data_IF_620478702008
#
_entry.id   IF_620478702008
#
_cell.length_a   1.000
_cell.length_b   1.000
_cell.length_c   1.000
_cell.angle_alpha   90.00
_cell.angle_beta   90.00
_cell.angle_gamma   90.00
#
_symmetry.space_group_name_H-M   'P 1'
#
loop_
_entity.id
_entity.type
_entity.pdbx_description
1 polymer ?
#
# COMPACT_ATOMS: atom_id res chain seq x y z
N UNK A 1 -6.44 10.26 9.93
CA UNK A 1 -5.54 9.39 9.15
C UNK A 1 -4.16 10.57 9.71
N UNK A 2 -3.32 8.97 9.71
CA UNK A 2 -1.91 9.63 10.48
C UNK A 2 -1.29 9.37 9.16
N UNK A 3 0.25 9.88 9.53
CA UNK A 3 1.05 9.87 8.02
C UNK A 3 2.52 9.85 9.27
N UNK A 4 3.00 8.69 8.33
CA UNK A 4 4.39 8.35 8.63
C UNK A 4 5.92 7.84 8.25
N UNK A 5 6.63 8.93 8.23
CA UNK A 5 7.78 8.52 7.07
C UNK A 5 8.42 7.12 7.73
N UNK A 6 8.79 6.06 6.59
CA UNK A 6 9.49 4.94 6.46
C UNK A 6 11.18 5.51 6.55
N UNK A 7 11.75 5.08 7.80
CA UNK A 7 12.89 5.83 7.65
C UNK A 7 13.91 4.56 7.37
N UNK A 8 15.04 4.28 6.49
CA UNK A 8 16.02 3.36 7.06
C UNK A 8 17.40 3.80 7.87
N UNK A 9 17.50 3.34 9.71
CA UNK A 9 18.58 4.09 10.06
C UNK A 9 20.18 3.45 9.60
N UNK A 10 20.13 2.64 8.53
CA UNK A 10 21.43 2.60 8.26
C UNK A 10 22.13 2.94 7.59
N UNK A 11 20.97 3.45 6.79
CA UNK A 11 20.98 4.02 5.17
C UNK A 11 21.05 5.92 5.31
N UNK A 12 20.17 6.22 6.42
CA UNK A 12 20.05 7.52 6.89
C UNK A 12 19.09 7.65 5.48
N UNK A 13 18.01 6.95 4.88
CA UNK A 13 17.39 7.03 3.78
C UNK A 13 15.81 7.22 4.19
N UNK A 14 14.94 8.44 3.72
CA UNK A 14 13.41 7.89 3.40
C UNK A 14 13.20 6.62 2.47
N UNK A 15 12.49 5.97 2.54
CA UNK A 15 12.03 4.88 2.45
C UNK A 15 10.82 5.31 1.53
N UNK A 16 10.04 6.31 2.34
CA UNK A 16 8.41 6.94 1.38
C UNK A 16 7.64 7.43 3.39
N UNK A 17 6.75 7.30 3.04
CA UNK A 17 5.58 7.81 3.95
C UNK A 17 4.12 6.46 3.57
N UNK A 18 3.90 5.63 5.06
CA UNK A 18 2.65 4.87 5.43
C UNK A 18 1.96 5.99 5.90
N UNK A 19 0.44 5.96 5.27
CA UNK A 19 -0.89 6.37 5.08
C UNK A 19 -1.82 5.83 5.81
N UNK A 20 -1.66 5.94 6.94
CA UNK A 20 -2.67 4.80 7.80
C UNK A 20 -4.30 5.62 7.87
N UNK A 21 -5.24 5.52 7.35
CA UNK A 21 -6.50 5.84 7.25
C UNK A 21 -7.46 4.96 8.92
N UNK A 22 -7.28 5.59 9.39
CA UNK A 22 -8.19 4.83 10.71
C UNK A 22 -9.49 4.19 10.66
N UNK A 23 -10.49 4.88 10.32
CA UNK A 23 -11.66 4.79 10.10
C UNK A 23 -11.88 3.55 9.32
N UNK A 24 -11.14 3.43 7.86
CA UNK A 24 -11.55 1.87 6.88
C UNK A 24 -10.04 0.67 7.89
N UNK A 25 -9.50 1.31 8.64
CA UNK A 25 -8.57 0.07 9.16
C UNK A 25 -7.52 -0.27 8.31
N UNK A 26 -7.32 0.92 7.12
CA UNK A 26 -6.44 0.28 5.80
C UNK A 26 -5.18 1.43 5.82
N UNK A 27 -4.27 0.88 4.88
CA UNK A 27 -2.88 1.61 4.86
C UNK A 27 -2.55 1.51 3.53
N UNK A 28 -1.57 2.91 2.65
CA UNK A 28 -0.97 2.66 1.46
C UNK A 28 0.39 2.99 2.11
N UNK A 29 1.24 2.61 1.38
CA UNK A 29 2.81 2.76 1.72
C UNK A 29 3.24 3.50 -0.01
N UNK A 30 3.47 4.97 0.42
CA UNK A 30 3.93 5.97 -1.04
C UNK A 30 5.47 5.76 -0.75
N UNK A 31 6.37 4.93 -1.25
CA UNK A 31 7.73 4.93 -1.61
C UNK A 31 8.27 6.24 -2.55
N UNK A 32 9.32 6.25 -2.52
CA UNK A 32 10.09 7.46 -2.77
C UNK A 32 10.51 6.93 -4.31
N UNK A 33 10.93 8.08 -5.09
CA UNK A 33 11.50 7.56 -6.59
C UNK A 33 12.34 6.98 -7.08
N UNK A 34 13.56 7.34 -6.11
CA UNK A 34 15.32 7.17 -6.32
C UNK A 34 15.19 5.77 -5.61
N UNK A 35 14.13 5.08 -5.12
CA UNK A 35 14.24 4.03 -4.89
C UNK A 35 14.81 3.37 -5.80
N UNK A 36 15.73 1.92 -5.53
CA UNK A 36 15.79 1.09 -6.23
C UNK A 36 15.44 -0.69 -6.24
N UNK A 37 15.83 -1.80 -6.89
CA UNK A 37 15.87 -2.83 -6.37
C UNK A 37 16.99 -3.29 -5.04
N UNK A 38 17.78 -2.54 -4.96
CA UNK A 38 18.92 -2.23 -3.80
C UNK A 38 18.71 -1.96 -2.61
N UNK A 39 18.20 -0.63 -3.04
CA UNK A 39 17.71 -0.03 -1.58
C UNK A 39 16.19 -0.02 -1.65
N UNK A 40 15.64 -0.57 -2.11
CA UNK A 40 14.27 -0.71 -1.29
C UNK A 40 14.22 -2.24 0.01
N UNK A 41 13.04 -1.88 0.77
CA UNK A 41 12.85 -2.88 1.56
C UNK A 41 11.91 -4.10 0.37
N UNK A 42 12.65 -5.39 1.19
CA UNK A 42 12.60 -6.94 0.25
C UNK A 42 10.88 -6.70 -0.13
N UNK A 43 10.50 -6.95 0.70
CA UNK A 43 8.72 -6.66 0.26
C UNK A 43 8.26 -6.33 -1.04
N UNK A 44 9.48 -4.75 -1.13
CA UNK A 44 8.87 -3.82 -2.39
C UNK A 44 9.83 -4.02 -3.53
N UNK A 45 10.94 -4.79 -3.54
CA UNK A 45 11.58 -5.00 -4.04
C UNK A 45 10.99 -5.21 -6.03
N UNK A 46 10.14 -5.94 -6.12
CA UNK A 46 9.68 -6.28 -7.73
C UNK A 46 8.34 -5.14 -7.82
N UNK A 47 8.03 -4.31 -7.16
CA UNK A 47 7.42 -3.12 -7.48
C UNK A 47 8.07 -2.09 -8.01
N UNK A 48 9.18 -1.20 -7.15
CA UNK A 48 10.20 -1.11 -7.27
C UNK A 48 11.22 -0.86 -9.07
N UNK A 49 11.70 -2.29 -9.03
CA UNK A 49 11.62 -2.74 -10.47
C UNK A 49 10.28 -2.71 -11.52
N UNK A 50 9.35 -2.62 -11.49
CA UNK A 50 8.38 -1.80 -12.35
C UNK A 50 7.91 -0.37 -12.38
N UNK A 51 8.64 0.35 -11.73
CA UNK A 51 8.34 1.47 -11.38
C UNK A 51 7.15 2.23 -10.54
N UNK A 52 6.73 0.98 -9.61
CA UNK A 52 5.37 1.02 -8.82
C UNK A 52 5.85 1.70 -7.89
N UNK A 53 5.61 2.95 -7.43
CA UNK A 53 5.67 3.48 -5.84
C UNK A 53 4.72 3.69 -4.78
N UNK A 54 3.07 3.92 -5.81
CA UNK A 54 2.67 3.36 -4.22
C UNK A 54 2.05 2.07 -4.29
N UNK A 55 2.38 1.58 -3.07
CA UNK A 55 2.47 0.41 -2.87
C UNK A 55 0.65 0.07 -2.72
N UNK A 56 0.10 -1.39 -3.51
CA UNK A 56 -1.32 -1.75 -3.13
C UNK A 56 -1.55 -2.19 -1.56
N UNK A 57 -2.84 -1.88 -1.21
CA UNK A 57 -3.18 -1.92 0.33
C UNK A 57 -2.74 -3.14 0.82
N UNK A 58 -3.13 -4.19 0.08
CA UNK A 58 -2.89 -5.80 0.98
C UNK A 58 -1.07 -5.82 1.18
N UNK A 59 -0.54 -5.60 0.56
CA UNK A 59 1.02 -5.27 0.47
C UNK A 59 1.46 -4.11 1.55
N UNK A 60 0.76 -3.22 1.48
CA UNK A 60 1.28 -1.89 2.79
C UNK A 60 0.59 -2.42 3.92
N UNK A 61 -0.18 -3.12 4.33
CA UNK A 61 -0.61 -4.06 5.61
C UNK A 61 -0.10 -4.98 5.56
N UNK A 62 0.80 -5.93 4.52
CA UNK A 62 1.67 -6.71 4.83
C UNK A 62 3.00 -7.07 4.97
N UNK A 63 3.06 -5.44 5.02
CA UNK A 63 4.39 -4.63 5.32
C UNK A 63 4.29 -4.56 7.20
N UNK A 64 3.10 -4.02 7.51
CA UNK A 64 2.65 -3.69 8.70
C UNK A 64 2.94 -4.97 9.62
N UNK A 65 2.17 -6.26 8.79
CA UNK A 65 2.54 -7.28 9.76
C UNK A 65 3.18 -7.83 10.01
N UNK A 66 4.37 -8.21 9.20
CA UNK A 66 5.86 -8.73 9.25
C UNK A 66 6.69 -7.75 10.57
N UNK A 67 6.10 -6.15 10.87
CA UNK A 67 6.95 -5.58 11.92
C UNK A 67 6.47 -6.06 13.34
N UNK A 68 5.15 -6.36 12.98
CA UNK A 68 3.87 -6.27 14.76
C UNK A 68 4.28 -7.70 15.20
N UNK A 69 4.12 -7.93 16.34
CA UNK A 69 3.40 -9.71 16.90
C UNK A 69 2.46 -10.31 16.09
N UNK A 70 2.41 -11.39 15.74
CA UNK A 70 1.53 -11.91 14.84
C UNK A 70 0.24 -12.16 15.91
N UNK A 71 -1.04 -12.11 15.25
CA UNK A 71 -2.60 -12.35 15.99
C UNK A 71 -2.53 -13.93 17.03
N UNK A 72 -1.90 -14.46 16.26
CA UNK A 72 -1.90 -16.40 16.46
C UNK A 72 -0.70 -16.56 17.59
N UNK A 73 -0.18 -15.40 17.90
CA UNK A 73 1.13 -15.73 18.74
C UNK A 73 0.46 -16.59 20.41
N UNK A 74 0.77 -17.53 20.77
CA UNK A 74 0.32 -18.53 21.88
C UNK A 74 0.08 -17.80 22.91
N UNK A 75 0.95 -16.79 23.47
CA UNK A 75 0.73 -15.50 24.50
C UNK A 75 -0.10 -14.29 23.91
N UNK A 76 -0.49 -14.13 23.50
CA UNK A 76 -1.07 -12.66 22.18
C UNK A 76 -2.00 -11.85 23.89
N UNK A 77 -2.95 -12.50 24.84
CA UNK A 77 -3.56 -11.95 25.73
C UNK A 77 -2.42 -11.66 26.81
N UNK A 78 -1.31 -11.95 26.96
CA UNK A 78 -0.81 -11.54 28.22
C UNK A 78 0.13 -10.35 27.23
N UNK A 79 0.46 -10.38 26.16
CA UNK A 79 1.30 -9.23 26.11
C UNK A 79 0.32 -7.93 25.52
N UNK A 80 -1.09 -8.45 25.47
CA UNK A 80 -2.12 -7.35 25.10
C UNK A 80 -2.36 -6.55 26.52
N UNK A 81 -2.38 -7.39 27.51
CA UNK A 81 -2.19 -6.89 29.06
C UNK A 81 -1.40 -6.11 29.50
N UNK A 82 -0.11 -6.37 29.37
CA UNK A 82 1.21 -5.56 29.53
C UNK A 82 1.00 -4.20 28.79
N UNK A 83 0.38 -4.34 27.26
CA UNK A 83 0.31 -3.12 26.36
C UNK A 83 -1.15 -1.81 26.96
N UNK A 84 -1.76 -2.78 28.15
CA UNK A 84 -2.88 -2.16 28.44
C UNK A 84 -4.08 -1.85 27.37
N UNK A 85 -3.61 -2.37 26.12
CA UNK A 85 -4.75 -3.26 24.99
C UNK A 85 -5.74 -3.67 25.19
N UNK A 86 -6.70 -3.66 25.12
CA UNK A 86 -8.53 -4.09 24.80
C UNK A 86 -8.44 -5.37 23.60
N UNK A 87 -7.88 -4.97 22.65
CA UNK A 87 -7.67 -5.67 21.56
C UNK A 87 -6.88 -5.73 20.93
N UNK A 88 -6.40 -6.85 19.76
CA UNK A 88 -5.12 -6.70 18.86
C UNK A 88 -5.83 -5.48 17.87
N UNK A 89 -4.39 -4.84 17.09
CA UNK A 89 -4.72 -3.97 16.04
C UNK A 89 -2.66 -3.59 15.96
N UNK A 90 -2.82 -4.19 14.67
CA UNK A 90 -1.56 -4.10 13.71
C UNK A 90 -0.76 -2.68 14.08
N UNK A 91 -1.69 -1.43 13.62
CA UNK A 91 -0.92 -0.44 13.54
C UNK A 91 -0.61 -0.02 14.83
N UNK A 92 -1.52 -0.13 16.73
CA UNK A 92 -1.16 0.19 17.40
C UNK A 92 -0.09 -0.59 18.38
N UNK A 93 0.45 -1.80 17.64
CA UNK A 93 1.56 -2.13 17.91
C UNK A 93 2.79 -1.51 17.19
N UNK A 94 2.75 -1.12 15.73
CA UNK A 94 3.29 -0.53 15.07
C UNK A 94 3.89 0.73 15.65
N UNK A 95 3.05 1.27 15.98
CA UNK A 95 3.56 2.89 16.78
C UNK A 95 4.26 2.45 18.43
N UNK A 96 3.77 1.05 19.24
CA UNK A 96 4.68 0.94 20.25
C UNK A 96 5.92 0.60 20.25
N UNK A 97 6.32 -0.03 18.87
CA UNK A 97 7.73 -0.34 18.83
C UNK A 97 8.51 0.84 17.28
N UNK A 98 7.37 1.66 17.11
CA UNK A 98 7.83 2.84 16.08
C UNK A 98 8.69 1.97 14.80
N UNK A 99 7.46 1.20 14.75
CA UNK A 99 7.66 0.13 13.82
C UNK A 99 9.42 -0.65 13.00
N UNK A 100 9.74 -0.65 14.57
CA UNK A 100 11.17 -1.40 14.73
C UNK A 100 11.10 -2.95 14.94
N UNK A 101 11.51 -3.74 14.00
CA UNK A 101 12.02 -5.23 14.14
C UNK A 101 13.30 -5.51 14.21
N UNK A 102 13.07 -6.63 14.18
CA UNK A 102 14.86 -7.54 14.14
C UNK A 102 15.09 -8.05 12.69
N UNK A 103 14.43 -7.83 11.47
CA UNK A 103 14.46 -7.79 10.08
C UNK A 103 15.18 -7.01 9.45
N UNK A 104 15.27 -5.84 9.94
CA UNK A 104 16.09 -4.35 9.23
C UNK A 104 16.26 -3.21 10.11
N UNK A 105 16.92 -2.50 9.32
CA UNK A 105 17.28 -1.57 10.41
C UNK A 105 15.72 -0.30 10.13
N UNK A 106 14.78 -0.70 9.36
CA UNK A 106 13.97 0.37 8.98
C UNK A 106 13.18 0.71 10.63
N UNK A 107 12.19 1.93 10.43
CA UNK A 107 11.59 2.41 11.56
C UNK A 107 10.32 3.41 11.14
N UNK A 108 9.66 4.06 11.84
CA UNK A 108 8.59 4.88 11.57
C UNK A 108 8.89 6.12 12.34
N UNK A 109 8.60 7.22 11.51
CA UNK A 109 8.19 8.06 12.24
C UNK A 109 7.18 8.84 11.83
N UNK A 110 6.68 9.37 12.71
CA UNK A 110 4.50 10.62 12.35
C UNK A 110 5.65 11.36 12.24
N UNK A 111 5.12 12.14 11.17
CA UNK A 111 4.51 13.65 10.75
C UNK A 111 3.49 13.74 10.42
N UNK A 112 3.73 15.64 10.41
CA UNK A 112 1.82 16.23 10.16
C UNK A 112 1.79 16.36 9.16
N UNK A 113 2.66 16.76 8.08
CA UNK A 113 2.08 16.94 6.21
C UNK A 113 2.99 16.14 5.64
N UNK A 114 2.04 15.84 4.27
CA UNK A 114 2.20 14.48 3.51
C UNK A 114 3.51 15.18 2.34
N UNK A 115 4.25 14.67 2.08
CA UNK A 115 5.53 15.18 1.39
C UNK A 115 4.96 15.70 -0.35
N UNK A 116 6.01 16.35 -0.64
CA UNK A 116 5.21 16.52 -1.80
C UNK A 116 6.02 15.57 -2.94
N UNK A 117 6.26 15.10 -3.16
CA UNK A 117 6.04 13.39 -4.09
C UNK A 117 4.77 12.80 -3.92
N UNK A 118 4.20 12.78 -2.57
CA UNK A 118 2.73 12.05 -2.56
C UNK A 118 1.56 13.08 -2.89
N UNK A 119 1.60 14.48 -2.29
CA UNK A 119 1.06 15.39 -3.48
C UNK A 119 1.11 15.25 -5.18
N UNK A 120 1.72 15.31 -5.54
CA UNK A 120 2.07 15.17 -6.79
C UNK A 120 1.62 14.29 -7.57
N UNK A 121 1.35 12.74 -6.72
CA UNK A 121 1.47 11.28 -7.07
C UNK A 121 -0.61 11.64 -7.32
N UNK A 122 -1.24 11.64 -6.38
CA UNK A 122 -2.28 12.06 -6.02
C UNK A 122 -3.36 12.83 -7.23
N UNK A 123 -2.03 13.89 -7.66
CA UNK A 123 -3.07 15.12 -8.43
C UNK A 123 -3.78 14.32 -10.03
N UNK A 124 -3.18 12.73 -10.49
CA UNK A 124 -3.35 11.98 -11.12
C UNK A 124 -4.10 10.66 -10.79
N UNK A 125 -4.50 10.84 -9.19
CA UNK A 125 -5.28 9.87 -9.10
C UNK A 125 -7.40 10.06 -9.58
N UNK A 126 -7.38 8.53 -9.83
CA UNK A 126 -8.83 8.37 -10.06
C UNK A 126 -10.03 9.13 -9.28
N UNK A 127 -10.32 10.12 -9.26
CA UNK A 127 -11.73 10.65 -8.93
C UNK A 127 -12.86 9.90 -9.01
N UNK A 128 -13.04 9.25 -10.29
CA UNK A 128 -14.35 8.95 -10.14
C UNK A 128 -14.40 7.52 -11.61
N UNK A 129 -14.46 6.39 -11.53
CA UNK A 129 -15.43 5.39 -12.88
C UNK A 129 -16.90 5.03 -12.74
N UNK A 130 -16.57 4.91 -13.98
CA UNK A 130 -18.25 4.31 -14.44
C UNK A 130 -17.88 3.51 -15.37
N UNK A 131 -18.95 2.11 -15.38
CA UNK A 131 -19.15 1.16 -16.39
C UNK A 131 -19.61 1.32 -17.28
N UNK A 132 -19.53 1.96 -18.73
CA UNK A 132 -19.87 2.00 -20.04
C UNK A 132 -20.45 0.59 -20.43
N UNK A 133 -21.10 0.66 -21.70
CA UNK A 133 -21.28 -0.51 -22.62
C UNK A 133 -19.89 -1.18 -22.92
N UNK A 134 -20.01 -2.44 -23.40
CA UNK A 134 -18.92 -3.12 -23.78
C UNK A 134 -17.91 -3.21 -22.84
N UNK A 135 -18.34 -3.39 -21.54
CA UNK A 135 -16.60 -3.71 -20.97
C UNK A 135 -15.58 -2.83 -20.67
N UNK A 136 -16.42 -1.56 -20.99
CA UNK A 136 -15.30 -0.48 -21.18
C UNK A 136 -15.22 0.31 -19.86
N UNK A 137 -14.26 0.71 -19.14
CA UNK A 137 -14.29 1.98 -17.62
C UNK A 137 -14.05 3.05 -18.20
N UNK A 138 -14.62 4.00 -17.87
CA UNK A 138 -14.53 5.37 -18.07
C UNK A 138 -14.16 5.57 -16.71
N UNK A 139 -12.71 6.31 -16.60
CA UNK A 139 -11.81 6.89 -15.33
C UNK A 139 -12.02 8.10 -15.55
N UNK A 140 -12.49 9.03 -14.78
CA UNK A 140 -12.16 10.52 -14.42
C UNK A 140 -11.09 10.69 -13.23
N UNK A 141 -9.87 11.48 -13.63
CA UNK A 141 -8.90 11.76 -12.99
C UNK A 141 -8.98 13.36 -12.08
N UNK A 142 -8.27 12.96 -11.61
CA UNK A 142 -8.37 14.46 -10.21
C UNK A 142 -7.90 15.68 -11.03
N UNK A 143 -7.28 15.37 -12.41
CA UNK A 143 -6.28 16.52 -13.21
C UNK A 143 -7.42 16.78 -14.11
N UNK A 144 -8.30 16.52 -13.99
CA UNK A 144 -9.49 16.52 -14.98
C UNK A 144 -9.04 15.78 -16.47
N UNK A 145 -8.20 14.86 -16.30
CA UNK A 145 -7.87 14.03 -17.64
C UNK A 145 -9.16 12.84 -17.58
N UNK A 146 -9.78 12.48 -18.45
CA UNK A 146 -10.47 11.31 -18.95
C UNK A 146 -9.86 10.13 -19.70
N UNK A 147 -9.84 9.21 -19.34
CA UNK A 147 -9.61 7.71 -20.21
C UNK A 147 -10.51 6.79 -20.03
N UNK A 148 -10.27 5.74 -20.98
CA UNK A 148 -11.19 4.68 -21.54
C UNK A 148 -9.96 4.07 -21.40
N UNK A 149 -10.58 2.61 -20.73
CA UNK A 149 -9.69 1.57 -20.41
C UNK A 149 -10.88 0.11 -20.89
N UNK A 150 -10.50 -0.69 -21.57
CA UNK A 150 -11.24 -1.90 -22.25
C UNK A 150 -11.21 -3.36 -21.63
N UNK A 151 -11.88 -3.50 -20.61
CA UNK A 151 -11.55 -4.22 -19.49
C UNK A 151 -11.34 -6.09 -20.27
N UNK A 152 -12.06 -6.22 -21.81
CA UNK A 152 -12.00 -7.21 -22.40
C UNK A 152 -10.18 -7.53 -22.88
N UNK A 153 -9.97 -6.44 -23.08
CA UNK A 153 -8.00 -6.23 -24.02
C UNK A 153 -7.24 -6.52 -22.86
N UNK A 154 -7.93 -6.59 -21.09
CA UNK A 154 -6.77 -7.11 -20.15
C UNK A 154 -6.92 -8.24 -19.98
N UNK A 155 -8.27 -9.26 -19.83
CA UNK A 155 -8.53 -10.72 -19.52
C UNK A 155 -7.72 -11.04 -20.58
N UNK A 156 -7.30 -11.46 -21.94
CA UNK A 156 -6.63 -12.21 -22.67
C UNK A 156 -5.21 -11.72 -22.85
N UNK A 157 -4.98 -11.16 -21.68
CA UNK A 157 -3.39 -10.60 -21.64
C UNK A 157 -2.74 -11.70 -20.63
N UNK A 158 -3.33 -12.38 -19.31
CA UNK A 158 -3.19 -13.43 -18.60
C UNK A 158 -3.44 -14.45 -18.60
N UNK A 159 -2.16 -15.76 -18.16
CA UNK A 159 -2.92 -17.00 -18.92
C UNK A 159 -3.74 -17.67 -17.53
N UNK A 160 -4.86 -16.93 -17.78
CA UNK A 160 -6.11 -17.43 -17.00
C UNK A 160 -5.83 -18.97 -16.55
N UNK A 161 -5.66 -19.21 -15.05
CA UNK A 161 -5.70 -20.62 -14.56
C UNK A 161 -7.01 -21.37 -14.92
N UNK A 162 -7.54 -22.33 -15.40
CA UNK A 162 -9.10 -23.02 -15.55
C UNK A 162 -9.70 -22.51 -14.61
N UNK A 163 -10.33 -21.59 -14.31
CA UNK A 163 -11.18 -20.90 -13.48
C UNK A 163 -11.67 -19.74 -14.28
N UNK A 164 -13.21 -19.24 -15.02
CA UNK A 164 -12.72 -18.19 -15.67
C UNK A 164 -12.54 -16.57 -14.93
N UNK A 165 -12.31 -15.49 -16.11
CA UNK A 165 -11.80 -14.30 -15.42
C UNK A 165 -13.06 -13.61 -14.96
N UNK A 166 -13.30 -13.49 -13.75
CA UNK A 166 -14.36 -12.88 -12.79
C UNK A 166 -13.90 -11.40 -12.80
N UNK A 167 -14.75 -10.82 -13.57
CA UNK A 167 -14.87 -9.26 -14.18
C UNK A 167 -14.50 -8.31 -12.68
N UNK A 168 -15.23 -9.02 -11.47
CA UNK A 168 -14.88 -8.22 -10.43
C UNK A 168 -13.29 -7.75 -9.96
N UNK A 169 -12.73 -9.13 -10.07
CA UNK A 169 -11.24 -9.38 -9.56
C UNK A 169 -10.25 -9.10 -10.63
N UNK A 170 -10.14 -8.68 -11.91
CA UNK A 170 -10.14 -7.74 -12.79
C UNK A 170 -9.73 -6.61 -13.04
N UNK A 171 -11.22 -6.29 -12.43
CA UNK A 171 -11.10 -4.53 -12.18
C UNK A 171 -10.44 -4.08 -11.01
N UNK A 172 -10.53 -5.52 -9.83
CA UNK A 172 -9.72 -4.73 -8.56
C UNK A 172 -8.27 -4.71 -9.04
N UNK A 173 -8.08 -5.79 -9.66
CA UNK A 173 -6.27 -5.64 -9.60
C UNK A 173 -5.48 -4.53 -11.36
N UNK A 174 -6.93 -4.87 -11.61
CA UNK A 174 -6.53 -3.24 -12.24
C UNK A 174 -7.12 -2.02 -12.37
N UNK A 175 -7.71 -1.60 -11.16
CA UNK A 175 -7.94 -0.94 -10.36
C UNK A 175 -6.59 -0.74 -9.52
N UNK A 176 -6.45 -1.65 -8.83
CA UNK A 176 -4.71 -1.63 -8.23
C UNK A 176 -3.42 -0.95 -8.82
N UNK A 177 -4.08 -1.51 -10.44
CA UNK A 177 -2.60 -0.90 -11.63
C UNK A 177 -2.91 0.65 -11.55
N UNK A 178 -3.81 1.23 -12.12
CA UNK A 178 -4.61 2.58 -12.77
C UNK A 178 -4.28 3.27 -11.36
N UNK A 179 -4.48 3.24 -10.04
CA UNK A 179 -4.99 3.91 -9.08
C UNK A 179 -3.10 3.76 -8.45
N UNK A 180 -1.94 3.36 -9.41
CA UNK A 180 -0.51 3.07 -9.06
C UNK A 180 0.09 3.84 -10.27
N UNK A 181 -0.31 4.64 -11.06
CA UNK A 181 0.16 5.23 -12.73
C UNK A 181 -0.38 6.37 -12.57
#
# INVERSE_FOLDING_TARGET
MKIFEIIDAELELSMGVLLYYEKEKTCIIELQEYLDEWTAPLLFTSYVKQHIYTIPRDISRLWVQERVIPSGRQNIKEILAHHNLKEYDEMTFLEISSGKCSQDSLYIKKIENLPEYVLTRTEHNIEECVMSENQRLLCFFVDKTVKIIDLAAICEGESVPEGGCDPESVVTEFLMQILLK
#
